data_IF_569039888252
#
_entry.id   IF_569039888252
#
_cell.length_a   1.000
_cell.length_b   1.000
_cell.length_c   1.000
_cell.angle_alpha   90.00
_cell.angle_beta   90.00
_cell.angle_gamma   90.00
#
_symmetry.space_group_name_H-M   'P 1'
#
loop_
_entity.id
_entity.type
_entity.pdbx_description
1 polymer ?
#
# COMPACT_ATOMS: atom_id res chain seq x y z
N UNK A 1 -13.92 1.83 34.81
CA UNK A 1 -13.93 2.57 33.07
C UNK A 1 -14.52 2.32 32.14
N UNK A 2 -15.76 3.16 31.71
CA UNK A 2 -16.86 2.07 31.43
C UNK A 2 -17.49 3.34 30.50
N UNK A 3 -16.79 3.57 29.10
CA UNK A 3 -16.71 4.10 28.09
C UNK A 3 -17.17 2.56 26.87
N UNK A 4 -18.91 3.17 26.47
CA UNK A 4 -20.10 2.39 26.00
C UNK A 4 -19.11 2.25 24.49
N UNK A 5 -18.54 3.42 24.14
CA UNK A 5 -17.68 3.95 23.09
C UNK A 5 -16.71 4.00 22.72
N UNK A 6 -15.82 3.41 23.82
CA UNK A 6 -14.35 2.93 23.39
C UNK A 6 -14.13 1.79 22.20
N UNK A 7 -14.61 1.31 22.01
CA UNK A 7 -14.44 0.41 20.67
C UNK A 7 -14.26 1.14 19.13
N UNK A 8 -15.18 2.60 19.43
CA UNK A 8 -15.04 2.98 18.23
C UNK A 8 -14.19 4.25 17.79
N UNK A 9 -13.09 4.44 18.86
CA UNK A 9 -12.08 5.55 18.91
C UNK A 9 -11.38 5.04 17.46
N UNK A 10 -10.84 3.98 17.04
CA UNK A 10 -10.14 3.67 15.84
C UNK A 10 -11.06 2.81 14.23
N UNK A 11 -10.94 3.11 13.45
CA UNK A 11 -11.38 2.29 12.16
C UNK A 11 -10.61 1.48 11.68
N UNK A 12 -10.95 0.68 10.44
CA UNK A 12 -9.75 -0.22 10.07
C UNK A 12 -9.73 -1.55 11.26
N UNK A 13 -10.79 -1.91 12.20
CA UNK A 13 -10.04 -3.08 12.78
C UNK A 13 -10.63 -3.95 12.31
N UNK A 14 -10.04 -5.61 12.52
CA UNK A 14 -10.51 -6.63 12.22
C UNK A 14 -11.82 -6.76 12.14
N UNK A 15 -12.88 -7.74 11.12
CA UNK A 15 -13.49 -7.91 11.23
C UNK A 15 -14.44 -8.66 12.83
N UNK A 16 -13.52 -9.25 13.40
CA UNK A 16 -14.05 -9.86 14.50
C UNK A 16 -13.67 -8.98 16.18
N UNK A 17 -13.45 -7.67 15.51
CA UNK A 17 -13.27 -6.58 16.47
C UNK A 17 -14.14 -5.52 16.49
N UNK A 18 -15.51 -5.57 15.44
CA UNK A 18 -15.78 -4.62 15.04
C UNK A 18 -15.72 -3.81 13.85
N UNK A 19 -14.58 -4.19 12.91
CA UNK A 19 -14.73 -3.74 11.66
C UNK A 19 -15.48 -4.32 10.61
N UNK A 20 -15.30 -3.47 9.80
CA UNK A 20 -16.66 -3.45 8.52
C UNK A 20 -16.03 -4.15 7.01
N UNK A 21 -16.96 -4.94 6.70
CA UNK A 21 -16.19 -5.79 5.66
C UNK A 21 -15.74 -5.02 4.42
N UNK A 22 -14.96 -5.23 4.24
CA UNK A 22 -14.45 -4.04 2.84
C UNK A 22 -13.44 -3.17 2.98
N UNK A 23 -13.26 -2.67 4.24
CA UNK A 23 -12.35 -1.69 4.86
C UNK A 23 -11.47 -1.73 4.04
N UNK A 24 -10.32 -2.82 4.05
CA UNK A 24 -9.02 -3.11 3.70
C UNK A 24 -8.81 -2.47 1.97
N UNK A 25 -10.00 -2.98 1.52
CA UNK A 25 -9.73 -2.43 -0.19
C UNK A 25 -10.31 -1.24 -0.34
N UNK A 26 -11.46 -0.54 0.53
CA UNK A 26 -12.11 0.44 0.74
C UNK A 26 -11.42 1.88 -0.30
N UNK A 27 -9.95 2.03 -0.04
CA UNK A 27 -9.39 3.24 -0.25
C UNK A 27 -9.30 2.57 -2.07
N UNK A 28 -8.67 1.50 -2.31
CA UNK A 28 -8.50 1.05 -3.72
C UNK A 28 -9.90 0.92 -4.66
N UNK A 29 -10.92 0.46 -4.03
CA UNK A 29 -12.16 0.64 -4.57
C UNK A 29 -12.73 2.18 -5.00
N UNK A 30 -12.58 3.12 -3.90
CA UNK A 30 -12.54 4.02 -4.15
C UNK A 30 -11.88 5.15 -5.25
N UNK A 31 -10.55 4.98 -5.34
CA UNK A 31 -9.50 4.92 -6.49
C UNK A 31 -10.42 4.85 -7.52
N UNK A 32 -10.71 3.31 -8.18
CA UNK A 32 -11.14 2.74 -9.01
C UNK A 32 -12.59 3.87 -9.65
N UNK A 33 -13.46 3.52 -8.46
CA UNK A 33 -15.04 4.61 -8.87
C UNK A 33 -14.81 5.78 -9.45
N UNK A 34 -13.87 6.49 -8.71
CA UNK A 34 -13.42 7.97 -9.32
C UNK A 34 -12.82 7.83 -10.47
N UNK A 35 -11.68 6.86 -10.85
CA UNK A 35 -11.61 7.02 -12.05
C UNK A 35 -12.45 6.23 -13.01
N UNK A 36 -13.02 5.26 -13.05
CA UNK A 36 -14.31 5.00 -13.68
C UNK A 36 -15.16 5.83 -14.03
N UNK A 37 -15.80 6.55 -13.50
CA UNK A 37 -16.69 7.21 -13.93
C UNK A 37 -15.65 8.94 -14.64
N UNK A 38 -14.63 9.55 -14.25
CA UNK A 38 -13.64 10.36 -15.34
C UNK A 38 -13.72 9.43 -16.57
N UNK A 39 -13.29 7.99 -16.78
CA UNK A 39 -12.83 7.45 -18.30
C UNK A 39 -14.03 7.62 -18.67
N UNK A 40 -15.25 7.11 -18.22
CA UNK A 40 -16.36 7.12 -19.12
C UNK A 40 -17.02 8.30 -19.35
N UNK A 41 -16.72 9.66 -19.09
CA UNK A 41 -16.70 10.84 -19.45
C UNK A 41 -16.39 11.61 -20.82
N UNK A 42 -17.08 11.81 -21.72
CA UNK A 42 -16.84 11.74 -23.02
C UNK A 42 -16.00 12.95 -23.17
N UNK A 43 -16.59 13.96 -22.29
CA UNK A 43 -16.05 15.27 -22.46
C UNK A 43 -14.64 15.27 -22.00
N UNK A 44 -13.96 15.02 -20.69
CA UNK A 44 -12.60 15.12 -20.18
C UNK A 44 -11.86 14.08 -21.22
N UNK A 45 -12.59 12.80 -21.57
CA UNK A 45 -11.21 11.87 -22.56
C UNK A 45 -11.27 12.75 -23.51
N UNK A 46 -12.12 13.61 -24.14
CA UNK A 46 -12.18 14.55 -25.36
C UNK A 46 -10.95 15.41 -25.42
N UNK A 47 -10.91 16.21 -24.31
CA UNK A 47 -10.18 17.33 -23.65
C UNK A 47 -8.56 16.51 -23.57
N UNK A 48 -8.12 15.32 -23.00
CA UNK A 48 -7.55 14.12 -22.95
C UNK A 48 -6.62 13.78 -24.33
N UNK A 49 -7.85 13.76 -25.13
CA UNK A 49 -7.21 13.14 -26.56
C UNK A 49 -7.21 11.72 -26.32
N UNK A 50 -8.09 11.05 -25.77
CA UNK A 50 -8.28 9.50 -25.73
C UNK A 50 -9.58 8.94 -25.87
N UNK A 51 -10.13 7.97 -26.19
CA UNK A 51 -11.22 7.32 -26.32
C UNK A 51 -11.84 7.39 -24.93
N UNK A 52 -13.11 7.28 -24.73
CA UNK A 52 -13.96 6.79 -23.56
C UNK A 52 -13.79 5.28 -23.08
N UNK A 53 -13.94 4.59 -22.10
CA UNK A 53 -13.61 3.75 -21.45
C UNK A 53 -12.60 3.29 -20.90
N UNK A 54 -11.99 1.94 -20.43
CA UNK A 54 -10.83 1.37 -20.14
C UNK A 54 -10.36 0.13 -21.20
N UNK A 55 -10.85 0.46 -22.07
CA UNK A 55 -9.93 -0.24 -23.43
C UNK A 55 -8.81 0.10 -23.83
N UNK A 56 -7.63 -0.07 -24.19
CA UNK A 56 -6.37 0.02 -24.70
C UNK A 56 -5.33 0.91 -23.49
N UNK A 57 -5.79 1.24 -22.45
CA UNK A 57 -5.86 2.45 -21.51
C UNK A 57 -4.69 1.38 -20.74
N UNK A 58 -3.74 1.87 -20.28
CA UNK A 58 -2.77 1.59 -19.06
C UNK A 58 -2.41 2.20 -17.98
N UNK A 59 -1.81 1.76 -16.33
CA UNK A 59 -1.63 2.55 -15.63
C UNK A 59 -0.24 1.80 -14.96
N UNK A 60 -0.15 2.95 -13.79
CA UNK A 60 1.08 2.41 -12.87
C UNK A 60 0.53 2.48 -11.40
N UNK A 61 0.98 1.52 -10.92
CA UNK A 61 0.81 1.65 -9.54
C UNK A 61 2.55 1.46 -8.78
N UNK A 62 2.71 2.59 -7.69
CA UNK A 62 4.18 2.76 -7.50
C UNK A 62 3.52 2.78 -5.40
N UNK A 63 4.56 2.13 -5.54
CA UNK A 63 4.97 1.28 -3.82
C UNK A 63 5.80 2.07 -3.13
N UNK A 64 5.58 2.44 -1.93
CA UNK A 64 6.51 3.03 -1.18
C UNK A 64 6.01 2.71 0.47
N UNK A 65 7.47 2.40 0.87
CA UNK A 65 7.87 2.38 2.14
C UNK A 65 8.33 2.97 3.15
N UNK A 66 7.72 3.24 4.44
CA UNK A 66 7.82 4.30 5.41
C UNK A 66 7.98 3.29 6.77
N UNK A 67 8.66 3.56 7.67
CA UNK A 67 8.87 3.57 8.97
C UNK A 67 7.64 3.82 9.80
N UNK A 68 6.85 3.32 10.74
CA UNK A 68 6.15 4.01 11.66
C UNK A 68 6.32 4.74 12.93
N UNK A 69 7.85 4.50 13.11
CA UNK A 69 8.67 5.13 14.60
C UNK A 69 9.08 6.21 14.20
N UNK A 70 9.24 6.96 13.29
CA UNK A 70 9.84 8.42 12.84
C UNK A 70 9.53 8.67 11.62
N UNK A 71 8.35 8.40 10.73
CA UNK A 71 7.81 8.15 9.91
C UNK A 71 8.97 8.45 8.61
N UNK A 72 10.02 7.54 8.85
CA UNK A 72 11.40 8.12 7.80
C UNK A 72 10.88 7.24 6.70
N UNK A 73 10.85 7.72 5.76
CA UNK A 73 10.50 7.06 3.72
C UNK A 73 11.61 6.26 4.02
N UNK A 74 11.16 4.94 3.71
CA UNK A 74 12.66 4.17 3.40
C UNK A 74 12.99 3.92 1.70
N UNK A 75 11.73 3.64 1.09
CA UNK A 75 12.10 3.41 -0.30
C UNK A 75 10.93 3.38 -0.94
N UNK A 76 10.69 3.89 -2.04
CA UNK A 76 9.93 3.87 -3.44
C UNK A 76 10.44 3.33 -4.55
N UNK A 77 9.55 2.61 -4.65
CA UNK A 77 9.88 1.62 -5.82
C UNK A 77 11.32 0.54 -5.40
N UNK A 78 12.08 1.08 -6.55
CA UNK A 78 13.54 0.24 -6.58
C UNK A 78 14.21 1.40 -5.42
N UNK A 79 14.05 2.84 -5.43
CA UNK A 79 14.74 3.39 -4.91
C UNK A 79 15.09 3.13 -3.89
N UNK A 80 15.92 3.27 -2.83
CA UNK A 80 16.14 3.44 -1.39
C UNK A 80 16.86 4.52 -1.01
N UNK A 81 15.73 5.24 -0.34
CA UNK A 81 16.30 6.81 0.76
C UNK A 81 16.72 6.44 2.18
N UNK A 82 16.65 5.31 2.57
CA UNK A 82 17.16 5.25 4.50
C UNK A 82 18.63 5.16 3.92
N UNK A 83 19.43 5.85 4.69
CA UNK A 83 21.10 5.38 5.21
C UNK A 83 21.57 3.94 5.56
N UNK A 84 20.42 3.34 6.05
CA UNK A 84 20.29 1.88 6.60
C UNK A 84 20.54 1.04 5.38
N UNK A 85 21.20 0.07 4.89
CA UNK A 85 21.59 -1.09 4.05
C UNK A 85 20.40 -2.06 4.19
N UNK A 86 19.93 -2.30 5.48
CA UNK A 86 19.35 -3.14 5.96
C UNK A 86 17.96 -3.18 5.23
N UNK A 87 17.78 -2.01 4.60
CA UNK A 87 15.97 -1.86 3.34
C UNK A 87 16.56 -2.06 2.47
N UNK A 88 15.63 -3.01 1.83
CA UNK A 88 15.75 -2.63 -0.11
C UNK A 88 14.79 -3.21 -0.49
N UNK A 89 14.04 -2.26 -1.14
CA UNK A 89 12.63 -2.83 -1.92
C UNK A 89 13.21 -3.65 -3.16
N UNK A 90 12.09 -4.71 -3.36
CA UNK A 90 12.29 -5.94 -4.31
C UNK A 90 10.90 -6.39 -4.57
N UNK A 91 11.36 -6.31 -6.05
CA UNK A 91 9.77 -6.20 -7.30
C UNK A 91 10.28 -7.76 -7.57
N UNK A 92 8.99 -8.59 -7.05
CA UNK A 92 8.58 -9.92 -7.73
C UNK A 92 8.31 -10.28 -8.69
N UNK A 93 8.72 -10.41 -9.86
CA UNK A 93 8.14 -10.75 -11.13
C UNK A 93 7.55 -11.60 -11.43
N UNK A 94 7.22 -13.10 -10.74
CA UNK A 94 6.58 -14.08 -10.53
C UNK A 94 5.10 -13.25 -10.16
N UNK A 95 4.85 -12.83 -8.85
CA UNK A 95 3.61 -12.67 -8.26
C UNK A 95 3.47 -10.68 -9.01
N UNK A 96 4.57 -10.40 -9.48
CA UNK A 96 3.52 -8.57 -9.90
C UNK A 96 3.97 -8.16 -8.20
N UNK A 97 4.53 -8.45 -7.23
CA UNK A 97 4.37 -7.52 -5.84
C UNK A 97 5.54 -6.94 -5.71
N UNK A 98 5.28 -6.12 -4.78
CA UNK A 98 6.54 -5.39 -3.93
C UNK A 98 6.84 -6.03 -2.75
N UNK A 99 7.88 -6.42 -2.32
CA UNK A 99 8.41 -6.77 -0.85
C UNK A 99 8.95 -5.46 -0.56
N UNK A 100 9.27 -5.48 0.46
CA UNK A 100 10.52 -5.05 1.45
C UNK A 100 11.13 -6.02 2.11
N UNK A 101 12.14 -5.98 1.98
CA UNK A 101 13.29 -6.94 2.33
C UNK A 101 14.14 -6.20 3.69
N UNK A 102 14.07 -6.93 4.93
CA UNK A 102 14.90 -6.35 5.39
C UNK A 102 15.79 -7.43 6.00
N UNK A 103 17.27 -6.98 6.03
CA UNK A 103 18.33 -7.58 6.37
C UNK A 103 18.68 -7.76 7.90
N UNK A 104 18.97 -8.74 8.45
CA UNK A 104 19.81 -8.81 10.12
C UNK A 104 18.50 -8.20 10.83
N UNK A 105 17.58 -8.30 10.58
CA UNK A 105 16.44 -7.83 11.88
C UNK A 105 17.00 -7.97 13.19
N UNK A 106 16.65 -6.84 14.16
CA UNK A 106 17.37 -7.11 15.74
C UNK A 106 16.31 -7.39 16.52
N UNK A 107 16.13 -8.12 16.84
CA UNK A 107 15.21 -8.68 17.96
C UNK A 107 15.60 -8.61 19.44
N UNK A 108 15.41 -8.01 20.26
CA UNK A 108 16.01 -7.52 21.80
C UNK A 108 17.19 -7.87 21.95
N UNK A 109 18.07 -7.04 21.15
CA UNK A 109 19.54 -6.72 21.51
C UNK A 109 20.39 -7.81 20.20
N UNK A 110 19.65 -8.60 19.64
CA UNK A 110 20.26 -9.63 18.75
C UNK A 110 20.18 -9.85 17.38
N UNK A 111 21.36 -9.68 17.03
CA UNK A 111 21.33 -9.74 15.06
C UNK A 111 20.85 -11.40 14.57
N UNK A 112 19.90 -11.19 14.08
CA UNK A 112 19.28 -12.42 13.83
C UNK A 112 19.99 -12.83 11.89
N UNK A 113 20.41 -13.56 12.14
CA UNK A 113 21.06 -14.09 10.28
C UNK A 113 19.65 -14.50 9.35
N UNK A 114 18.77 -14.18 9.78
CA UNK A 114 17.53 -14.66 8.65
C UNK A 114 16.98 -12.73 8.26
N UNK A 115 16.20 -13.10 6.76
CA UNK A 115 15.77 -12.05 6.42
C UNK A 115 14.50 -12.22 6.78
N UNK A 116 13.48 -10.75 6.81
CA UNK A 116 12.08 -11.02 6.82
C UNK A 116 12.28 -9.89 5.69
N UNK A 117 10.64 -10.54 4.92
CA UNK A 117 10.31 -9.99 3.86
C UNK A 117 8.56 -9.30 4.24
N UNK A 118 8.53 -7.85 4.08
CA UNK A 118 7.26 -7.80 4.05
C UNK A 118 7.14 -7.46 2.95
N UNK A 119 5.62 -8.44 2.57
CA UNK A 119 4.75 -8.37 1.59
C UNK A 119 3.63 -7.14 1.23
N UNK A 120 3.28 -6.38 0.25
CA UNK A 120 2.44 -5.61 0.65
C UNK A 120 1.19 -7.19 -0.06
N UNK A 121 0.21 -7.47 0.39
CA UNK A 121 -0.62 -8.52 -0.28
C UNK A 121 -1.84 -7.46 -0.64
N UNK A 122 -2.54 -7.76 -1.60
CA UNK A 122 -3.36 -7.30 -2.15
C UNK A 122 -4.88 -7.27 -1.46
#
# INVERSE_FOLDING_TARGET
HTDMNSHSCISGKLINQGGIHGRISATGRGAYHRLNNFVNEASSMSMIGTSPGWGGKTFIVQVSWIRLKDFHLLTVGEYTYASDTRYQSVYLQISYNWALQIKYPQVSGQLLPTQEYCTWLP
#
